data_IF_484285326198
#
_entry.id   IF_484285326198
#
_cell.length_a   1.000
_cell.length_b   1.000
_cell.length_c   1.000
_cell.angle_alpha   90.00
_cell.angle_beta   90.00
_cell.angle_gamma   90.00
#
_symmetry.space_group_name_H-M   'P 1'
#
loop_
_entity.id
_entity.type
_entity.pdbx_description
1 polymer ?
#
# COMPACT_ATOMS: atom_id res chain seq x y z
N UNK A 1 18.12 2.85 -10.48
CA UNK A 1 16.94 3.02 -11.35
C UNK A 1 15.89 1.40 -11.49
N UNK A 2 14.89 2.03 -11.21
CA UNK A 2 14.06 0.71 -11.39
C UNK A 2 13.60 0.36 -12.43
N UNK A 3 13.92 -0.90 -12.58
CA UNK A 3 13.47 -2.04 -14.06
C UNK A 3 12.35 -2.97 -14.34
N UNK A 4 11.78 -2.95 -15.48
CA UNK A 4 10.52 -3.78 -15.71
C UNK A 4 10.50 -4.98 -14.83
N UNK A 5 11.96 -6.08 -15.08
CA UNK A 5 11.96 -6.90 -13.71
C UNK A 5 11.89 -6.81 -12.72
N UNK A 6 12.24 -5.74 -11.86
CA UNK A 6 12.12 -5.24 -10.67
C UNK A 6 10.76 -4.73 -10.20
N UNK A 7 10.15 -4.55 -11.18
CA UNK A 7 8.70 -3.84 -10.88
C UNK A 7 7.34 -4.98 -10.83
N UNK A 8 7.85 -6.04 -11.99
CA UNK A 8 6.83 -7.19 -12.30
C UNK A 8 7.53 -8.13 -11.06
N UNK A 9 8.65 -8.63 -10.60
CA UNK A 9 8.85 -9.04 -8.72
C UNK A 9 8.65 -8.66 -7.97
N UNK A 10 8.41 -7.62 -7.77
CA UNK A 10 7.49 -6.96 -6.82
C UNK A 10 6.32 -7.17 -6.82
N UNK A 11 5.32 -6.94 -7.75
CA UNK A 11 3.71 -6.23 -7.85
C UNK A 11 3.67 -8.20 -8.14
N UNK A 12 4.11 -9.10 -8.16
CA UNK A 12 4.05 -10.67 -7.89
C UNK A 12 4.15 -10.93 -6.39
N UNK A 13 5.40 -10.45 -5.86
CA UNK A 13 5.56 -10.61 -4.31
C UNK A 13 4.57 -9.65 -3.77
N UNK A 14 3.92 -8.64 -3.69
CA UNK A 14 2.82 -8.18 -3.41
C UNK A 14 1.49 -9.21 -3.14
N UNK A 15 1.62 -9.10 -4.54
CA UNK A 15 -0.15 -9.89 -5.03
C UNK A 15 -0.28 -11.58 -3.93
N UNK A 16 1.36 -12.33 -3.40
CA UNK A 16 1.03 -13.19 -2.41
C UNK A 16 0.96 -12.96 -1.55
N UNK A 17 0.97 -11.35 -0.58
CA UNK A 17 0.60 -11.11 0.67
C UNK A 17 -0.55 -11.55 0.69
N UNK A 18 -0.73 -11.24 2.54
CA UNK A 18 -2.15 -10.94 2.84
C UNK A 18 -2.76 -9.89 2.79
N UNK A 19 -3.66 -9.21 3.08
CA UNK A 19 -4.21 -7.75 3.24
C UNK A 19 -3.45 -7.47 4.21
N UNK A 20 -3.82 -8.45 5.30
CA UNK A 20 -3.46 -7.80 6.89
C UNK A 20 -1.34 -7.63 6.67
N UNK A 21 -0.82 -8.09 5.82
CA UNK A 21 0.59 -8.36 5.64
C UNK A 21 1.04 -6.70 5.05
N UNK A 22 -0.41 -6.19 3.90
CA UNK A 22 0.07 -5.14 2.96
C UNK A 22 -0.16 -4.01 4.12
N UNK A 23 -1.48 -4.25 4.75
CA UNK A 23 -1.63 -2.78 5.87
C UNK A 23 -0.29 -2.48 6.47
N UNK A 24 0.23 -3.79 7.68
CA UNK A 24 1.07 -3.61 8.85
C UNK A 24 2.59 -2.91 7.69
N UNK A 25 3.07 -3.33 6.05
CA UNK A 25 3.80 -2.56 5.56
C UNK A 25 3.13 -0.84 5.26
N UNK A 26 2.26 -0.85 5.18
CA UNK A 26 1.79 0.79 5.29
C UNK A 26 2.26 1.20 6.27
N UNK A 27 1.42 0.87 7.76
CA UNK A 27 2.11 1.21 8.64
C UNK A 27 3.55 1.80 9.37
N UNK A 28 4.54 0.74 8.52
CA UNK A 28 5.77 1.01 8.93
C UNK A 28 6.44 2.13 8.09
N UNK A 29 5.79 2.50 7.17
CA UNK A 29 6.09 3.95 6.35
C UNK A 29 5.25 5.54 7.12
N UNK A 30 4.49 5.43 8.01
CA UNK A 30 3.86 6.37 8.54
C UNK A 30 4.30 6.78 9.70
N UNK A 31 4.62 8.57 9.07
CA UNK A 31 5.95 9.50 9.62
C UNK A 31 7.31 9.18 9.30
N UNK A 32 7.34 8.34 8.19
CA UNK A 32 8.25 8.52 7.50
C UNK A 32 8.57 9.64 6.70
N UNK A 33 10.03 10.52 6.69
CA UNK A 33 10.05 11.63 5.96
C UNK A 33 10.82 11.87 4.79
N UNK A 34 11.51 10.00 4.61
CA UNK A 34 12.55 10.28 2.96
C UNK A 34 11.61 9.42 2.14
N UNK A 35 11.82 9.89 1.38
CA UNK A 35 11.04 9.45 -0.42
C UNK A 35 12.03 9.90 -1.73
N UNK A 36 11.83 8.23 -1.74
CA UNK A 36 12.87 7.62 -3.08
C UNK A 36 12.03 7.27 -4.33
N UNK A 37 12.36 7.20 -5.48
CA UNK A 37 11.70 6.94 -6.26
C UNK A 37 11.28 5.21 -6.29
N UNK A 38 12.05 4.72 -5.64
CA UNK A 38 11.48 3.19 -5.30
C UNK A 38 10.78 3.05 -4.18
N UNK A 39 11.00 4.20 -3.61
CA UNK A 39 9.63 4.19 -2.11
C UNK A 39 8.06 4.28 -3.42
N UNK A 40 8.47 5.28 -3.96
CA UNK A 40 7.14 5.73 -4.71
C UNK A 40 6.26 4.34 -5.36
N UNK A 41 7.17 3.53 -6.01
CA UNK A 41 6.76 2.39 -6.81
C UNK A 41 6.41 1.63 -6.22
N UNK A 42 6.97 1.40 -4.80
CA UNK A 42 6.08 0.37 -3.54
C UNK A 42 4.91 0.63 -3.43
N UNK A 43 5.39 1.51 -2.96
CA UNK A 43 4.06 2.38 -2.30
C UNK A 43 2.82 2.27 -3.21
N UNK A 44 2.78 2.77 -4.46
CA UNK A 44 1.98 2.46 -5.71
C UNK A 44 1.48 1.41 -5.92
N UNK A 45 2.29 0.15 -5.98
CA UNK A 45 1.75 -1.48 -5.75
C UNK A 45 1.34 -1.68 -5.16
N UNK A 46 1.39 -1.36 -3.60
CA UNK A 46 0.37 -1.73 -2.41
C UNK A 46 -0.71 -1.43 -2.38
N UNK A 47 -0.78 0.14 -2.97
CA UNK A 47 -2.17 0.82 -3.21
C UNK A 47 -2.76 -0.31 -3.90
N UNK A 48 -2.34 -0.48 -5.14
CA UNK A 48 -3.33 -1.37 -6.38
C UNK A 48 -3.25 -2.96 -6.21
N UNK A 49 -2.42 -3.25 -5.31
CA UNK A 49 -2.51 -4.84 -4.83
C UNK A 49 -3.61 -4.97 -3.93
N UNK A 50 -3.72 -3.55 -2.40
CA UNK A 50 -5.11 -3.91 -1.76
C UNK A 50 -6.48 -3.77 -2.81
N UNK A 51 -6.31 -2.13 -3.64
CA UNK A 51 -7.67 -2.55 -4.10
C UNK A 51 -8.12 -3.78 -5.29
N UNK A 52 -6.76 -4.48 -5.36
CA UNK A 52 -7.02 -5.83 -6.62
C UNK A 52 -7.76 -6.90 -5.80
N UNK A 53 -7.53 -7.05 -4.16
CA UNK A 53 -7.72 -7.56 -3.52
C UNK A 53 -9.10 -7.05 -2.72
N UNK A 54 -9.54 -6.43 -3.37
CA UNK A 54 -11.02 -5.77 -3.01
C UNK A 54 -11.25 -4.81 -1.96
N UNK A 55 -9.99 -4.37 -1.75
CA UNK A 55 -10.10 -3.42 -0.26
C UNK A 55 -10.38 -2.14 -0.56
N UNK A 56 -11.54 -1.44 -0.46
CA UNK A 56 -11.21 -0.05 -0.20
C UNK A 56 -10.37 0.77 0.16
N UNK A 57 -9.64 1.63 -0.45
CA UNK A 57 -8.41 2.57 0.22
C UNK A 57 -8.95 3.51 0.07
N UNK A 58 -10.11 4.61 0.15
CA UNK A 58 -10.55 6.07 -0.37
C UNK A 58 -10.26 6.79 0.91
N UNK A 59 -10.07 5.95 2.07
CA UNK A 59 -9.45 6.64 3.49
C UNK A 59 -8.50 7.43 3.60
N UNK A 60 -7.32 6.77 2.34
CA UNK A 60 -6.02 7.22 2.54
C UNK A 60 -5.26 7.09 0.86
N UNK A 61 -6.44 7.07 0.08
CA UNK A 61 -5.89 7.32 -1.61
C UNK A 61 -6.93 8.15 -2.11
N UNK A 62 -6.76 8.89 -3.03
CA UNK A 62 -7.42 10.36 -3.40
C UNK A 62 -7.69 9.56 -5.15
N UNK A 63 -6.86 8.57 -5.54
CA UNK A 63 -6.83 8.87 -6.94
C UNK A 63 -5.36 9.41 -7.57
N UNK A 64 -4.92 9.81 -6.85
CA UNK A 64 -3.62 10.77 -6.88
C UNK A 64 -2.31 10.38 -6.23
N UNK A 65 -3.01 10.87 -4.62
CA UNK A 65 -2.00 10.70 -3.60
C UNK A 65 -2.68 9.95 -2.81
N UNK A 66 -0.99 9.17 -2.41
CA UNK A 66 -1.54 8.43 -0.98
C UNK A 66 -1.39 9.33 0.44
N UNK A 67 -2.07 9.16 1.30
CA UNK A 67 -2.26 9.77 2.87
C UNK A 67 -1.02 8.81 3.08
N UNK A 68 -0.03 9.29 4.27
CA UNK A 68 0.59 8.34 5.42
C UNK A 68 0.60 9.57 6.49
N UNK A 69 -0.22 10.40 6.86
CA UNK A 69 -0.29 10.81 7.80
C UNK A 69 -0.57 10.49 9.10
N UNK A 70 -1.44 9.42 9.03
CA UNK A 70 -1.68 8.20 10.42
C UNK A 70 -1.90 6.51 9.67
N UNK A 71 -1.87 6.02 11.04
CA UNK A 71 -1.69 3.97 10.80
C UNK A 71 -3.20 4.22 10.24
N UNK A 72 -3.04 2.63 9.85
CA UNK A 72 -4.17 2.19 9.18
C UNK A 72 -5.11 0.72 10.01
N UNK A 73 -5.85 0.68 9.49
CA UNK A 73 -6.23 -0.93 9.88
C UNK A 73 -7.51 -1.20 9.29
N UNK A 74 -7.52 -2.73 9.71
CA UNK A 74 -8.91 -3.13 8.45
C UNK A 74 -10.22 -3.08 9.49
N UNK A 75 -11.05 -3.03 8.66
CA UNK A 75 -12.69 -2.79 9.36
C UNK A 75 -12.97 -4.45 9.15
N UNK A 76 -14.30 -4.80 9.87
CA UNK A 76 -14.52 -5.79 10.85
C UNK A 76 -14.49 -6.94 9.60
N UNK A 77 -15.11 -6.71 8.31
CA UNK A 77 -14.91 -7.52 7.05
C UNK A 77 -13.54 -7.15 6.60
N UNK A 78 -12.64 -6.62 6.80
CA UNK A 78 -11.21 -6.76 6.27
C UNK A 78 -11.50 -6.40 4.37
N UNK A 79 -12.06 -5.64 4.31
CA UNK A 79 -12.82 -5.19 2.54
C UNK A 79 -12.82 -3.50 2.98
N UNK A 80 -12.13 -3.00 3.98
CA UNK A 80 -12.24 -1.60 3.67
C UNK A 80 -10.70 -1.19 4.73
N UNK A 81 -10.22 0.18 4.43
CA UNK A 81 -9.38 0.71 5.38
C UNK A 81 -9.86 1.73 6.24
N UNK A 82 -9.89 1.89 7.39
CA UNK A 82 -9.91 2.89 8.19
C UNK A 82 -8.76 3.25 9.32
N UNK A 83 -8.96 4.35 9.60
CA UNK A 83 -7.62 4.67 10.45
C UNK A 83 -7.91 4.15 12.53
N UNK A 84 -6.95 3.36 12.64
CA UNK A 84 -6.86 2.71 13.52
C UNK A 84 -6.16 3.32 14.97
#
# INVERSE_FOLDING_TARGET
MVTAEYFDELKESMAKRSVESLVEEFNRQVGRRSWTSIRGVHDSLLIDTLMAKGVDVSAIYDGVDISFAKKIALNKDKNKIIFG
#
